data_IF_249013228841
#
_entry.id   IF_249013228841
#
_cell.length_a   1.000
_cell.length_b   1.000
_cell.length_c   1.000
_cell.angle_alpha   90.00
_cell.angle_beta   90.00
_cell.angle_gamma   90.00
#
_symmetry.space_group_name_H-M   'P 1'
#
loop_
_entity.id
_entity.type
_entity.pdbx_description
1 polymer ?
#
# COMPACT_ATOMS: atom_id res chain seq x y z
N UNK A 1 -19.11 -27.76 5.67
CA UNK A 1 -18.69 -26.56 4.65
C UNK A 1 -17.27 -26.55 5.09
N UNK A 2 -16.77 -26.43 4.03
CA UNK A 2 -15.08 -26.13 4.32
C UNK A 2 -14.99 -25.04 3.86
N UNK A 3 -14.54 -23.90 4.74
CA UNK A 3 -13.74 -22.57 4.82
C UNK A 3 -12.84 -22.55 4.87
N UNK A 4 -11.52 -21.55 3.86
CA UNK A 4 -10.52 -21.64 3.96
C UNK A 4 -10.30 -19.84 4.28
N UNK A 5 -9.59 -20.13 5.58
CA UNK A 5 -9.05 -18.42 5.95
C UNK A 5 -7.61 -18.26 5.53
N UNK A 6 -6.95 -17.54 4.86
CA UNK A 6 -5.72 -17.74 5.00
C UNK A 6 -5.23 -16.28 5.17
N UNK A 7 -4.51 -15.92 6.64
CA UNK A 7 -4.44 -15.16 7.16
C UNK A 7 -2.95 -14.38 6.38
N UNK A 8 -2.68 -14.08 5.57
CA UNK A 8 -1.48 -13.66 4.33
C UNK A 8 -2.05 -12.77 3.28
N UNK A 9 -0.74 -11.18 3.90
CA UNK A 9 -1.08 -10.56 2.97
C UNK A 9 -0.36 -10.55 1.69
N UNK A 10 -0.15 -10.51 0.37
CA UNK A 10 0.56 -10.43 -0.83
C UNK A 10 0.23 -9.39 -1.53
N UNK A 11 1.64 -8.50 -2.07
CA UNK A 11 1.66 -7.07 -2.76
C UNK A 11 2.07 -7.91 -4.13
N UNK A 12 1.62 -7.07 -4.85
CA UNK A 12 1.88 -7.50 -6.31
C UNK A 12 1.75 -6.00 -7.50
N UNK A 13 2.27 -5.65 -8.02
CA UNK A 13 1.84 -4.39 -9.11
C UNK A 13 1.16 -5.67 -10.48
N UNK A 14 -0.29 -4.62 -10.53
CA UNK A 14 -0.92 -4.80 -11.56
C UNK A 14 -0.80 -4.11 -12.90
N UNK A 15 -0.35 -4.97 -14.26
CA UNK A 15 -0.15 -3.97 -15.27
C UNK A 15 -1.47 -3.94 -15.77
N UNK A 16 -1.44 -2.58 -16.43
CA UNK A 16 -2.10 -1.87 -17.03
C UNK A 16 -3.55 -3.08 -18.59
N UNK A 17 -4.82 -3.00 -17.98
CA UNK A 17 -5.23 -4.21 -18.80
C UNK A 17 -5.60 -5.11 -18.01
N UNK A 18 -4.86 -5.71 -16.86
CA UNK A 18 -5.42 -7.02 -16.00
C UNK A 18 -6.66 -6.51 -15.10
N UNK A 19 -7.45 -7.48 -15.11
CA UNK A 19 -8.49 -7.07 -15.05
C UNK A 19 -9.33 -8.79 -13.83
N UNK A 20 -8.70 -9.74 -13.62
CA UNK A 20 -8.55 -10.94 -12.91
C UNK A 20 -7.74 -11.65 -12.42
N UNK A 21 -7.71 -12.34 -11.38
CA UNK A 21 -6.92 -13.14 -10.98
C UNK A 21 -7.15 -14.70 -10.70
N UNK A 22 -6.25 -15.53 -11.13
CA UNK A 22 -6.34 -17.19 -10.82
C UNK A 22 -5.71 -17.39 -9.48
N UNK A 23 -6.58 -17.89 -8.68
CA UNK A 23 -6.07 -18.73 -7.22
C UNK A 23 -6.09 -19.85 -7.31
N UNK A 24 -5.12 -20.73 -7.11
CA UNK A 24 -4.37 -22.10 -7.11
C UNK A 24 -4.46 -22.77 -5.63
N UNK A 25 -3.90 -23.45 -5.12
CA UNK A 25 -4.50 -24.13 -3.78
C UNK A 25 -3.85 -25.02 -4.06
N UNK A 26 -2.00 -25.40 -3.34
CA UNK A 26 -1.58 -26.73 -3.18
C UNK A 26 -1.65 -27.34 -2.45
N UNK A 27 -1.50 -28.16 -2.28
CA UNK A 27 -1.27 -29.34 -0.91
C UNK A 27 0.50 -29.75 -1.15
N UNK A 28 1.18 -29.38 0.24
CA UNK A 28 2.49 -29.20 0.21
C UNK A 28 2.78 -30.76 0.22
N UNK A 29 3.80 -31.34 -0.67
CA UNK A 29 4.01 -32.63 -0.09
C UNK A 29 5.77 -32.64 0.13
N UNK A 30 6.14 -32.89 1.15
CA UNK A 30 7.53 -32.79 1.05
C UNK A 30 8.44 -33.85 0.64
N UNK A 31 7.84 -35.14 -0.37
CA UNK A 31 8.42 -36.38 -0.94
C UNK A 31 7.79 -36.41 -1.92
N UNK A 32 6.45 -35.65 -2.44
CA UNK A 32 5.96 -36.00 -4.06
C UNK A 32 5.92 -34.76 -4.31
N UNK A 33 5.29 -34.53 -5.63
CA UNK A 33 4.85 -33.28 -6.42
C UNK A 33 3.59 -32.49 -5.67
N UNK A 34 3.89 -31.57 -5.12
CA UNK A 34 2.52 -30.70 -4.74
C UNK A 34 1.35 -31.06 -5.89
N UNK A 35 0.33 -30.87 -5.08
CA UNK A 35 -0.83 -31.31 -5.85
C UNK A 35 -2.16 -30.37 -5.60
N UNK A 36 -2.32 -30.29 -6.97
CA UNK A 36 -3.72 -28.97 -7.07
C UNK A 36 -4.94 -29.37 -6.43
N UNK A 37 -5.23 -28.76 -5.14
CA UNK A 37 -6.34 -29.46 -4.37
C UNK A 37 -7.31 -28.76 -4.80
N UNK A 38 -7.89 -27.40 -4.89
CA UNK A 38 -8.72 -26.42 -5.63
C UNK A 38 -8.25 -25.30 -5.90
N UNK A 39 -8.94 -24.69 -6.82
CA UNK A 39 -9.15 -23.09 -7.75
C UNK A 39 -10.10 -22.54 -7.94
N UNK A 40 -9.61 -21.30 -8.70
CA UNK A 40 -11.28 -20.37 -8.68
C UNK A 40 -10.49 -19.29 -9.60
N UNK A 41 -11.36 -18.42 -10.13
CA UNK A 41 -11.28 -17.27 -11.13
C UNK A 41 -11.85 -16.41 -10.60
N UNK A 42 -11.23 -15.25 -10.33
CA UNK A 42 -11.88 -13.85 -10.00
C UNK A 42 -11.88 -12.55 -10.94
N UNK A 43 -12.85 -12.16 -11.17
CA UNK A 43 -12.84 -10.84 -11.77
C UNK A 43 -12.88 -9.97 -10.71
N UNK A 44 -11.81 -8.94 -11.02
CA UNK A 44 -11.53 -7.85 -10.03
C UNK A 44 -12.32 -6.87 -10.00
N UNK A 45 -13.47 -7.27 -8.77
CA UNK A 45 -14.18 -6.12 -9.17
C UNK A 45 -13.96 -4.23 -9.61
N UNK A 46 -14.53 -3.74 -10.25
CA UNK A 46 -14.20 -1.94 -10.58
C UNK A 46 -14.08 -1.54 -9.46
N UNK A 47 -14.92 -1.70 -8.23
CA UNK A 47 -14.67 -0.66 -7.08
C UNK A 47 -12.81 -0.93 -6.29
N UNK A 48 -12.75 -2.20 -6.53
CA UNK A 48 -10.98 -2.14 -6.03
C UNK A 48 -10.45 -1.44 -7.04
N UNK A 49 -10.40 -1.52 -8.15
CA UNK A 49 -9.47 -0.74 -9.58
C UNK A 49 -9.44 0.85 -9.07
N UNK A 50 -10.61 1.14 -8.45
CA UNK A 50 -10.54 2.24 -7.81
C UNK A 50 -10.27 3.21 -6.69
N UNK A 51 -9.59 1.78 -6.06
CA UNK A 51 -9.48 2.01 -4.82
C UNK A 51 -9.81 2.21 -3.38
N UNK A 52 -10.87 1.05 -3.91
CA UNK A 52 -11.95 0.71 -2.69
C UNK A 52 -11.32 -0.87 -1.99
N UNK A 53 -11.86 -0.83 -0.68
CA UNK A 53 -11.41 -2.17 -0.63
C UNK A 53 -12.64 -3.06 -0.41
N UNK A 54 -12.44 -4.80 -1.17
CA UNK A 54 -13.51 -5.53 -1.33
C UNK A 54 -13.33 -6.83 -0.70
N UNK A 55 -14.26 -7.24 -0.06
CA UNK A 55 -14.38 -8.33 0.93
C UNK A 55 -15.44 -9.11 0.43
N UNK A 56 -14.89 -10.03 0.10
CA UNK A 56 -16.15 -11.25 -0.20
C UNK A 56 -15.65 -12.89 -0.63
N UNK A 57 -16.58 -13.92 -0.41
CA UNK A 57 -16.79 -14.90 -0.68
C UNK A 57 -16.87 -15.93 -2.14
N UNK A 58 -15.78 -16.65 -2.42
CA UNK A 58 -15.21 -17.15 -3.72
C UNK A 58 -15.31 -18.62 -3.59
N UNK A 59 -15.90 -19.16 -4.33
CA UNK A 59 -16.48 -20.74 -4.51
C UNK A 59 -15.49 -21.39 -5.15
N UNK A 60 -14.41 -22.21 -4.74
CA UNK A 60 -13.40 -23.10 -5.11
C UNK A 60 -14.08 -24.32 -5.88
N UNK A 61 -13.25 -24.47 -7.09
CA UNK A 61 -13.46 -25.84 -8.09
C UNK A 61 -12.43 -26.82 -7.55
N UNK A 62 -12.52 -27.77 -7.90
CA UNK A 62 -11.47 -28.50 -7.78
C UNK A 62 -11.84 -30.28 -8.58
N UNK A 63 -10.93 -31.52 -7.69
CA UNK A 63 -11.29 -32.58 -8.43
C UNK A 63 -13.10 -33.46 -7.79
N UNK A 64 -13.67 -32.58 -6.36
CA UNK A 64 -15.18 -32.88 -6.50
C UNK A 64 -16.49 -32.15 -7.25
N UNK A 65 -15.33 -31.21 -8.44
CA UNK A 65 -16.59 -30.23 -9.24
C UNK A 65 -16.46 -28.67 -8.72
N UNK A 66 -17.03 -28.73 -9.53
CA UNK A 66 -17.55 -26.50 -9.85
C UNK A 66 -18.05 -26.60 -8.55
N UNK A 67 -17.45 -25.33 -7.56
CA UNK A 67 -17.66 -24.72 -6.45
C UNK A 67 -18.13 -25.68 -5.39
N UNK A 68 -17.48 -26.81 -5.40
CA UNK A 68 -17.97 -27.88 -4.74
C UNK A 68 -16.73 -28.14 -3.70
N UNK A 69 -15.57 -27.39 -3.56
CA UNK A 69 -14.17 -27.80 -2.61
C UNK A 69 -13.91 -26.73 -1.51
N UNK A 70 -15.39 -25.92 -1.63
CA UNK A 70 -15.93 -24.96 -0.23
C UNK A 70 -15.70 -23.65 -1.08
N UNK A 71 -15.41 -22.65 -0.20
CA UNK A 71 -15.41 -21.36 -0.45
C UNK A 71 -14.00 -20.36 0.28
N UNK A 72 -13.58 -19.96 -0.56
CA UNK A 72 -12.28 -19.16 0.40
C UNK A 72 -12.78 -17.38 0.60
N UNK A 73 -12.14 -16.46 1.48
CA UNK A 73 -12.66 -15.25 1.69
C UNK A 73 -11.38 -14.54 1.48
N UNK A 74 -11.72 -13.41 0.20
CA UNK A 74 -10.44 -12.90 -0.35
C UNK A 74 -11.01 -11.26 0.33
N UNK A 75 -9.88 -10.34 0.54
CA UNK A 75 -10.06 -9.09 0.98
C UNK A 75 -9.05 -8.69 -0.10
N UNK A 76 -9.93 -7.99 -1.41
CA UNK A 76 -8.22 -7.19 -2.34
C UNK A 76 -8.63 -5.57 -1.85
N UNK A 77 -7.75 -5.36 -2.52
CA UNK A 77 -7.55 -3.98 -2.36
C UNK A 77 -6.45 -3.65 -3.38
N UNK A 78 -6.45 -2.19 -4.35
CA UNK A 78 -5.58 -1.34 -5.06
C UNK A 78 -5.08 -0.41 -5.16
N UNK A 79 -4.29 0.03 -4.78
CA UNK A 79 -3.58 1.20 -4.58
C UNK A 79 -2.17 2.13 -5.99
N UNK A 80 -2.99 2.82 -6.67
CA UNK A 80 -1.88 3.51 -7.75
C UNK A 80 -0.77 4.34 -7.05
N UNK A 81 0.22 3.33 -6.20
CA UNK A 81 1.71 4.36 -6.54
C UNK A 81 2.18 4.87 -7.28
N UNK A 82 2.93 5.99 -7.04
CA UNK A 82 3.42 6.62 -8.56
C UNK A 82 4.29 5.73 -9.05
N UNK A 83 4.05 5.07 -10.31
CA UNK A 83 5.25 4.51 -10.86
C UNK A 83 6.86 4.84 -10.42
N UNK A 84 7.63 3.88 -10.19
CA UNK A 84 8.71 4.63 -9.63
C UNK A 84 9.32 4.64 -11.15
N UNK A 85 8.84 6.02 -11.88
CA UNK A 85 9.42 7.11 -13.06
C UNK A 85 11.02 6.68 -12.50
N UNK A 86 11.85 5.60 -13.08
CA UNK A 86 13.30 6.08 -13.05
C UNK A 86 13.45 7.42 -13.92
N UNK A 87 13.52 8.32 -13.40
CA UNK A 87 13.84 10.07 -13.84
C UNK A 87 15.42 9.68 -13.76
N UNK A 88 15.10 9.59 -15.41
CA UNK A 88 17.16 9.47 -16.42
C UNK A 88 16.55 10.98 -16.67
N UNK A 89 17.64 11.64 -16.18
CA UNK A 89 17.77 13.24 -16.50
C UNK A 89 17.80 13.04 -17.90
N UNK A 90 17.53 13.97 -18.52
CA UNK A 90 17.46 14.12 -20.28
C UNK A 90 19.15 14.88 -20.40
N UNK A 91 19.74 13.78 -21.30
CA UNK A 91 20.59 13.77 -21.73
C UNK A 91 20.93 14.59 -23.41
N UNK A 92 21.59 15.81 -23.60
CA UNK A 92 21.56 16.44 -24.81
C UNK A 92 22.62 15.47 -25.22
N UNK A 93 22.89 15.34 -26.98
CA UNK A 93 23.71 14.79 -27.76
C UNK A 93 24.02 15.86 -28.44
N UNK A 94 25.36 16.71 -28.26
CA UNK A 94 25.91 17.76 -29.10
C UNK A 94 27.05 17.42 -30.06
N UNK A 95 26.83 17.48 -31.30
CA UNK A 95 28.16 17.47 -32.65
C UNK A 95 29.12 18.36 -31.82
N UNK A 96 30.19 17.42 -31.73
CA UNK A 96 31.53 18.06 -31.44
C UNK A 96 32.43 18.04 -32.79
N UNK A 97 33.11 19.39 -32.96
CA UNK A 97 33.53 19.28 -34.33
C UNK A 97 35.40 19.06 -34.47
N UNK A 98 34.98 17.68 -33.42
CA UNK A 98 36.58 17.14 -33.23
C UNK A 98 36.53 15.60 -33.38
N UNK A 99 36.05 15.08 -32.70
CA UNK A 99 36.63 13.23 -32.37
C UNK A 99 34.75 12.87 -31.46
N UNK A 100 33.78 12.48 -32.42
CA UNK A 100 32.84 11.79 -32.01
C UNK A 100 31.55 12.46 -31.44
N UNK A 101 30.18 11.99 -30.95
CA UNK A 101 29.60 12.10 -30.17
C UNK A 101 29.49 12.41 -28.46
N UNK A 102 29.68 13.75 -27.84
CA UNK A 102 29.49 13.56 -26.70
C UNK A 102 28.22 13.37 -25.37
N UNK A 103 27.90 13.33 -24.62
CA UNK A 103 26.80 13.15 -24.20
C UNK A 103 26.74 13.40 -22.70
N UNK A 104 26.39 15.24 -22.65
CA UNK A 104 26.52 15.25 -21.38
C UNK A 104 25.30 15.82 -20.67
N UNK A 105 25.23 15.60 -19.18
CA UNK A 105 24.14 15.61 -18.05
C UNK A 105 23.57 17.30 -18.30
N UNK A 106 22.09 17.39 -18.52
CA UNK A 106 22.15 18.43 -18.41
C UNK A 106 21.51 18.81 -17.12
N UNK A 107 22.21 19.43 -16.39
CA UNK A 107 21.75 19.88 -15.13
C UNK A 107 20.37 21.32 -15.18
N UNK A 108 19.31 21.59 -14.47
CA UNK A 108 18.43 22.51 -14.72
C UNK A 108 19.09 23.89 -13.95
N UNK A 109 19.47 24.92 -14.60
CA UNK A 109 19.92 25.82 -13.82
C UNK A 109 18.64 26.77 -13.23
N UNK A 110 18.65 27.03 -11.97
CA UNK A 110 17.82 27.78 -10.83
C UNK A 110 17.25 29.07 -11.90
N UNK A 111 16.22 29.24 -12.59
CA UNK A 111 15.96 30.30 -13.34
C UNK A 111 15.26 31.28 -12.00
N UNK A 112 16.32 32.66 -11.68
CA UNK A 112 15.75 33.61 -11.05
C UNK A 112 14.20 34.37 -11.75
N UNK A 113 13.05 33.89 -10.99
CA UNK A 113 12.29 34.44 -11.63
C UNK A 113 11.76 36.07 -10.91
N UNK A 114 12.06 37.05 -11.86
CA UNK A 114 11.66 38.43 -11.41
C UNK A 114 10.41 38.28 -10.89
N UNK A 115 10.60 38.89 -9.79
CA UNK A 115 8.79 38.95 -9.32
C UNK A 115 8.40 40.47 -9.42
N UNK A 116 6.78 40.28 -9.50
CA UNK A 116 6.09 41.49 -9.50
C UNK A 116 5.08 41.56 -8.49
N UNK A 117 5.08 42.88 -7.68
CA UNK A 117 4.91 42.98 -6.79
C UNK A 117 3.42 43.01 -6.52
N UNK A 118 2.69 41.88 -6.11
CA UNK A 118 1.32 41.23 -5.40
C UNK A 118 1.00 41.39 -3.79
N UNK A 119 -0.16 42.78 -3.50
CA UNK A 119 -0.24 43.11 -2.56
C UNK A 119 -0.35 41.43 -1.66
N UNK A 120 0.20 41.60 -0.38
CA UNK A 120 0.12 40.52 0.25
C UNK A 120 -1.54 40.00 1.19
N UNK A 121 -2.44 38.69 0.72
CA UNK A 121 -3.38 38.44 1.76
C UNK A 121 -2.50 37.08 2.50
N UNK A 122 -2.11 37.51 3.66
CA UNK A 122 -1.50 36.64 4.27
C UNK A 122 -3.05 34.98 4.26
N UNK A 123 -2.30 34.49 3.68
CA UNK A 123 -2.35 32.69 4.06
C UNK A 123 -1.45 32.30 5.02
N UNK A 124 -1.75 32.36 6.14
CA UNK A 124 -0.74 30.89 7.36
C UNK A 124 -1.37 30.06 6.90
N UNK A 125 0.26 29.12 6.45
CA UNK A 125 -0.98 27.51 6.44
C UNK A 125 -1.67 27.06 7.46
N UNK A 126 -2.14 26.31 7.16
CA UNK A 126 -3.58 25.62 8.18
C UNK A 126 -2.83 24.53 8.46
N UNK A 127 -2.34 24.32 9.28
CA UNK A 127 -1.92 22.83 10.08
C UNK A 127 -3.63 22.12 9.77
N UNK A 128 -3.71 21.01 9.95
CA UNK A 128 -4.74 19.87 10.06
C UNK A 128 -5.39 20.09 11.22
N UNK A 129 -6.58 19.92 10.97
CA UNK A 129 -7.12 20.12 12.56
C UNK A 129 -6.69 19.21 13.32
N UNK A 130 -6.52 19.44 14.86
CA UNK A 130 -5.97 18.43 15.69
C UNK A 130 -7.12 17.75 16.40
N UNK A 131 -7.25 16.97 15.92
CA UNK A 131 -8.24 15.61 16.23
C UNK A 131 -8.22 15.98 18.44
N UNK A 132 -9.01 15.96 18.40
CA UNK A 132 -9.28 15.83 19.66
C UNK A 132 -8.66 14.09 20.57
N UNK A 133 -7.78 14.17 21.71
CA UNK A 133 -7.53 12.71 21.48
C UNK A 133 -8.89 11.90 22.22
N UNK A 134 -9.26 11.28 21.44
CA UNK A 134 -10.54 10.87 22.34
C UNK A 134 -10.25 9.33 23.04
N UNK A 135 -11.20 9.39 23.92
CA UNK A 135 -10.48 8.25 24.98
C UNK A 135 -10.84 6.67 24.24
N UNK A 136 -11.46 6.45 23.50
CA UNK A 136 -11.88 5.16 23.05
C UNK A 136 -10.83 5.12 21.45
N UNK A 137 -9.80 6.31 21.20
CA UNK A 137 -8.65 5.60 20.78
C UNK A 137 -7.46 5.48 22.11
N UNK A 138 -7.21 5.54 22.46
CA UNK A 138 -6.67 5.40 23.71
C UNK A 138 -6.91 4.10 24.45
N UNK A 139 -8.13 3.31 24.27
CA UNK A 139 -8.70 1.93 24.52
C UNK A 139 -8.36 1.15 23.36
N UNK A 140 -7.79 1.37 22.20
CA UNK A 140 -7.91 0.31 21.32
C UNK A 140 -6.58 0.40 21.40
N UNK A 141 -5.65 1.52 21.22
CA UNK A 141 -4.43 1.25 21.72
C UNK A 141 -3.89 0.30 22.67
N UNK A 142 -4.92 0.47 23.89
CA UNK A 142 -4.19 -0.62 25.37
C UNK A 142 -4.97 -2.04 24.58
N UNK A 143 -6.07 -2.35 24.21
CA UNK A 143 -6.37 -3.58 23.13
C UNK A 143 -5.55 -4.08 22.08
N UNK A 144 -4.63 -3.06 21.34
CA UNK A 144 -3.92 -3.18 20.43
C UNK A 144 -1.96 -4.40 21.61
N UNK A 145 -1.84 -3.36 22.24
CA UNK A 145 -0.31 -3.49 23.20
C UNK A 145 -0.73 -3.53 24.56
N UNK A 146 -1.67 -4.94 25.00
CA UNK A 146 -1.76 -5.24 26.28
C UNK A 146 -0.04 -5.29 27.26
N UNK A 147 0.95 -5.40 26.92
CA UNK A 147 2.03 -5.41 27.48
C UNK A 147 2.47 -4.18 27.29
N UNK A 148 2.05 -3.36 26.89
CA UNK A 148 2.77 -1.49 27.30
C UNK A 148 1.81 -1.11 28.89
N UNK A 149 2.46 -0.57 29.41
CA UNK A 149 1.53 0.60 29.91
C UNK A 149 0.99 1.63 29.75
N UNK A 150 -0.30 1.72 30.34
CA UNK A 150 -1.08 3.02 30.00
C UNK A 150 -0.71 4.27 30.12
N UNK A 151 0.36 4.68 30.83
CA UNK A 151 1.09 6.06 31.26
C UNK A 151 1.72 6.62 29.97
N UNK A 152 2.63 4.94 29.22
CA UNK A 152 3.71 5.20 27.78
C UNK A 152 2.40 5.46 26.57
N UNK A 153 1.32 5.03 26.86
CA UNK A 153 0.98 4.76 25.44
C UNK A 153 0.23 6.62 25.42
N UNK A 154 -0.22 6.95 26.63
CA UNK A 154 -0.75 7.95 26.76
C UNK A 154 0.59 9.22 26.31
N UNK A 155 1.18 8.98 26.99
CA UNK A 155 2.56 10.32 26.53
C UNK A 155 2.47 9.99 24.55
N UNK A 156 3.19 8.67 24.48
CA UNK A 156 3.24 8.78 22.90
C UNK A 156 2.19 9.56 22.30
N UNK A 157 0.58 9.10 22.23
CA UNK A 157 -0.39 9.69 21.79
C UNK A 157 0.02 11.16 21.95
N UNK A 158 0.30 11.91 23.34
CA UNK A 158 0.27 13.19 23.77
C UNK A 158 1.36 13.80 22.23
N UNK A 159 2.56 13.29 22.29
CA UNK A 159 3.39 13.64 21.46
C UNK A 159 3.49 13.71 20.21
N UNK A 160 2.51 12.39 20.06
CA UNK A 160 2.02 12.29 18.33
C UNK A 160 0.91 13.09 18.13
N UNK A 161 0.19 14.41 18.64
CA UNK A 161 -0.36 15.14 19.21
C UNK A 161 -2.01 14.68 18.58
N UNK A 162 -2.43 13.52 18.94
CA UNK A 162 -3.81 12.46 19.26
C UNK A 162 -3.48 12.05 17.54
N UNK A 163 -2.70 12.00 16.94
CA UNK A 163 -2.33 10.46 15.86
C UNK A 163 -2.02 9.20 16.25
N UNK A 164 -3.15 8.91 15.79
CA UNK A 164 -3.38 6.95 16.49
C UNK A 164 -2.78 6.36 15.48
N UNK A 165 -2.40 6.26 14.23
CA UNK A 165 -1.46 5.90 13.04
C UNK A 165 -0.14 5.95 13.92
N UNK A 166 0.32 7.39 14.10
CA UNK A 166 2.08 7.63 14.16
C UNK A 166 2.57 7.10 15.26
N UNK A 167 1.16 6.99 16.80
CA UNK A 167 1.25 6.64 17.70
C UNK A 167 1.42 4.64 17.50
N UNK A 168 1.10 4.51 17.25
CA UNK A 168 1.16 3.00 16.78
C UNK A 168 2.39 2.77 16.17
N UNK A 169 2.83 2.81 15.46
CA UNK A 169 3.93 3.47 14.26
C UNK A 169 5.34 2.92 15.51
N UNK A 170 5.14 4.70 16.23
CA UNK A 170 6.20 4.69 17.08
C UNK A 170 6.76 3.63 18.32
N UNK A 171 4.87 2.91 18.89
CA UNK A 171 4.83 1.95 19.69
C UNK A 171 5.74 0.53 19.38
N UNK A 172 5.24 0.23 17.85
CA UNK A 172 5.97 -0.49 17.23
C UNK A 172 7.63 -0.85 16.95
N UNK A 173 7.72 0.20 17.06
CA UNK A 173 9.35 0.44 16.75
C UNK A 173 9.94 0.06 18.39
N UNK A 174 9.48 1.03 19.53
CA UNK A 174 9.76 0.64 20.70
C UNK A 174 9.50 -0.88 20.91
N UNK A 175 9.07 -1.89 20.71
CA UNK A 175 8.18 -3.26 20.90
C UNK A 175 9.35 -4.44 20.28
N UNK A 176 10.31 -3.55 19.11
CA UNK A 176 11.76 -4.82 18.90
C UNK A 176 12.30 -4.96 19.79
#
# INVERSE_FOLDING_TARGET
MISFNINNIRHSLLPPGVNSIYLEIFDECSFTMDELIAWTHITIPQAVLNGETHEDWYPLNGKQGDGMEGMINLVLSYSVGPAAMATFPPVLVVPSTGMGYAAMPVYPAPMQQHMAPHPQQQHVPQSPPQQPVTEEQLQQIEEMFPSIDKEVIKSVLEANRGNKDATINSLLQMSE
#
